data_IF_904262439188
#
_entry.id   IF_904262439188
#
_cell.length_a   1.000
_cell.length_b   1.000
_cell.length_c   1.000
_cell.angle_alpha   90.00
_cell.angle_beta   90.00
_cell.angle_gamma   90.00
#
_symmetry.space_group_name_H-M   'P 1'
#
loop_
_entity.id
_entity.type
_entity.pdbx_description
1 polymer ?
#
# COMPACT_ATOMS: atom_id res chain seq x y z
N UNK A 1 -15.95 -13.45 -6.16
CA UNK A 1 -15.39 -12.91 -4.45
C UNK A 1 -13.69 -13.97 -4.45
N UNK A 2 -13.52 -14.54 -5.05
CA UNK A 2 -11.99 -15.71 -4.33
C UNK A 2 -11.22 -14.61 -4.14
N UNK A 3 -10.69 -14.09 -5.11
CA UNK A 3 -9.48 -13.08 -5.02
C UNK A 3 -8.75 -12.26 -3.73
N UNK A 4 -9.98 -11.92 -3.37
CA UNK A 4 -9.80 -10.36 -2.07
C UNK A 4 -9.56 -11.05 -1.03
N UNK A 5 -9.96 -12.37 -0.62
CA UNK A 5 -9.61 -12.94 0.51
C UNK A 5 -8.18 -13.72 0.51
N UNK A 6 -7.82 -14.05 -0.65
CA UNK A 6 -6.29 -14.31 -0.98
C UNK A 6 -5.29 -13.86 -0.36
N UNK A 7 -5.68 -12.39 -0.86
CA UNK A 7 -4.79 -10.91 -0.66
C UNK A 7 -4.02 -10.97 0.92
N UNK A 8 -4.95 -10.59 1.82
CA UNK A 8 -4.55 -10.93 3.41
C UNK A 8 -4.03 -12.09 3.56
N UNK A 9 -5.19 -13.89 3.41
CA UNK A 9 -4.03 -14.82 3.54
C UNK A 9 -2.47 -15.04 3.23
N UNK A 10 -1.92 -14.16 2.29
CA UNK A 10 -0.93 -14.52 1.95
C UNK A 10 -0.01 -13.47 2.40
N UNK A 11 -0.80 -12.30 2.54
CA UNK A 11 -0.17 -11.35 3.13
C UNK A 11 0.51 -11.95 4.75
N UNK A 12 -0.20 -12.52 5.49
CA UNK A 12 -0.11 -14.03 6.78
C UNK A 12 1.07 -14.46 6.50
N UNK A 13 0.88 -15.25 5.51
CA UNK A 13 1.62 -16.72 5.37
C UNK A 13 3.22 -15.78 5.27
N UNK A 14 2.96 -14.72 3.98
CA UNK A 14 4.40 -14.05 3.96
C UNK A 14 5.23 -13.34 5.43
N UNK A 15 4.55 -12.71 6.30
CA UNK A 15 4.64 -12.09 7.19
C UNK A 15 4.90 -13.03 8.33
N UNK A 16 4.69 -14.37 8.51
CA UNK A 16 4.50 -15.82 9.14
C UNK A 16 5.80 -16.04 8.92
N UNK A 17 5.88 -16.41 7.89
CA UNK A 17 7.31 -17.01 7.57
C UNK A 17 8.54 -15.74 7.81
N UNK A 18 8.42 -14.86 7.59
CA UNK A 18 9.33 -13.48 7.57
C UNK A 18 9.78 -13.66 9.32
N UNK A 19 8.95 -13.90 10.27
CA UNK A 19 8.81 -14.06 11.87
C UNK A 19 9.79 -14.85 12.06
N UNK A 20 9.05 -15.78 11.39
CA UNK A 20 9.84 -17.92 12.00
C UNK A 20 11.42 -17.49 11.24
N UNK A 21 11.89 -17.02 10.11
CA UNK A 21 13.05 -16.91 9.65
C UNK A 21 13.97 -16.17 10.77
N UNK A 22 13.21 -14.69 11.29
CA UNK A 22 14.31 -14.16 12.08
C UNK A 22 14.13 -14.64 13.64
N UNK A 23 12.69 -15.32 13.95
CA UNK A 23 13.40 -16.57 15.05
C UNK A 23 14.71 -17.57 14.58
N UNK A 24 14.21 -18.13 14.41
CA UNK A 24 15.27 -18.89 13.64
C UNK A 24 17.02 -18.86 13.66
N UNK A 25 17.33 -17.69 13.15
CA UNK A 25 18.15 -17.07 12.73
C UNK A 25 18.83 -16.44 14.29
N UNK A 26 17.95 -15.78 15.13
CA UNK A 26 18.22 -15.16 16.71
C UNK A 26 18.82 -16.71 17.59
N UNK A 27 17.89 -17.54 17.14
CA UNK A 27 18.57 -18.81 18.10
C UNK A 27 19.44 -19.53 17.55
N UNK A 28 19.93 -19.45 16.05
CA UNK A 28 21.14 -20.24 15.47
C UNK A 28 22.30 -18.85 15.92
N UNK A 29 22.36 -17.94 16.27
CA UNK A 29 23.28 -16.64 16.45
C UNK A 29 23.68 -16.86 17.75
N UNK A 30 22.25 -16.61 18.44
CA UNK A 30 22.65 -17.22 20.58
C UNK A 30 22.97 -18.40 20.61
N UNK A 31 22.83 -19.66 20.10
CA UNK A 31 23.63 -20.86 20.30
C UNK A 31 24.76 -21.06 19.76
N UNK A 32 25.42 -20.17 18.93
CA UNK A 32 26.70 -20.31 18.56
C UNK A 32 27.49 -19.13 19.53
N UNK A 33 27.20 -18.54 20.38
CA UNK A 33 28.02 -17.75 21.08
C UNK A 33 28.13 -16.44 20.59
N UNK A 34 27.46 -15.72 19.76
CA UNK A 34 27.67 -14.39 19.26
C UNK A 34 27.65 -13.62 19.93
N UNK A 35 28.32 -12.39 20.00
CA UNK A 35 28.28 -11.12 20.88
C UNK A 35 26.58 -10.69 20.51
N UNK A 36 25.97 -10.48 21.33
CA UNK A 36 24.71 -9.66 21.50
C UNK A 36 24.46 -8.68 20.35
N UNK A 37 25.63 -7.62 20.82
CA UNK A 37 25.75 -6.58 19.42
C UNK A 37 25.43 -6.45 18.08
N UNK A 38 26.47 -8.00 18.01
CA UNK A 38 26.67 -8.47 16.31
C UNK A 38 25.52 -8.82 15.93
N UNK A 39 24.72 -9.93 17.06
CA UNK A 39 23.54 -10.31 16.69
C UNK A 39 22.41 -9.50 16.88
N UNK A 40 21.99 -8.18 17.20
CA UNK A 40 21.14 -7.66 16.93
C UNK A 40 21.04 -6.79 15.57
N UNK A 41 22.72 -6.16 15.41
CA UNK A 41 22.89 -5.99 13.85
C UNK A 41 22.66 -6.96 12.66
N UNK A 42 23.17 -8.03 13.00
CA UNK A 42 22.65 -9.22 11.80
C UNK A 42 21.02 -9.11 11.42
N UNK A 43 20.35 -9.22 13.12
CA UNK A 43 18.98 -9.54 12.75
C UNK A 43 18.43 -8.16 12.33
N UNK A 44 19.11 -6.94 12.54
CA UNK A 44 18.32 -5.59 12.03
C UNK A 44 18.79 -5.56 10.53
N UNK A 45 19.79 -6.06 9.93
CA UNK A 45 19.70 -5.85 8.82
C UNK A 45 18.90 -6.93 7.98
N UNK A 46 19.04 -8.34 8.49
CA UNK A 46 17.90 -9.43 7.72
C UNK A 46 16.35 -9.07 7.79
N UNK A 47 16.01 -8.77 9.30
CA UNK A 47 14.90 -7.69 9.46
C UNK A 47 14.43 -6.72 8.38
N UNK A 48 15.38 -5.64 8.05
CA UNK A 48 15.60 -4.96 6.55
C UNK A 48 15.43 -5.66 5.30
N UNK A 49 15.88 -6.66 5.11
CA UNK A 49 15.98 -7.54 4.03
C UNK A 49 14.54 -7.42 3.28
N UNK A 50 13.91 -8.72 5.09
CA UNK A 50 12.65 -9.31 4.99
C UNK A 50 11.53 -8.64 4.69
N UNK A 51 11.54 -7.02 5.32
CA UNK A 51 10.37 -6.21 5.15
C UNK A 51 10.62 -5.82 3.63
N UNK A 52 11.75 -5.47 2.82
CA UNK A 52 11.89 -5.38 1.78
C UNK A 52 11.42 -6.51 0.61
N UNK A 53 11.61 -7.60 0.83
CA UNK A 53 11.02 -8.37 0.34
C UNK A 53 9.24 -8.83 0.67
N UNK A 54 8.70 -8.50 1.90
CA UNK A 54 7.36 -8.58 1.92
C UNK A 54 6.71 -7.36 0.94
N UNK A 55 7.26 -5.99 1.24
CA UNK A 55 6.79 -5.48 0.29
C UNK A 55 6.61 -4.96 -1.03
N UNK A 56 7.38 -5.71 -1.45
CA UNK A 56 7.93 -6.38 -2.88
C UNK A 56 6.39 -7.59 -3.40
N UNK A 57 6.78 -8.56 -2.47
CA UNK A 57 5.32 -9.09 -2.76
C UNK A 57 4.06 -8.95 -2.66
N UNK A 58 3.93 -7.69 -1.09
CA UNK A 58 2.74 -7.15 -1.27
C UNK A 58 2.28 -6.16 -2.35
N UNK A 59 3.22 -5.54 -2.58
CA UNK A 59 2.96 -4.55 -3.98
C UNK A 59 2.53 -5.26 -5.69
N UNK A 60 3.59 -6.53 -6.00
CA UNK A 60 2.32 -7.70 -6.66
C UNK A 60 0.95 -8.06 -5.84
N UNK A 61 1.09 -8.35 -5.42
CA UNK A 61 -0.42 -8.92 -4.97
C UNK A 61 -1.57 -8.04 -4.94
N UNK A 62 -0.90 -6.55 -4.33
CA UNK A 62 -2.40 -5.49 -4.50
C UNK A 62 -2.07 -5.23 -5.85
N UNK A 63 -1.20 -5.32 -7.35
CA UNK A 63 -1.34 -5.35 -8.40
C UNK A 63 -2.09 -5.83 -9.17
N UNK A 64 -2.37 -7.14 -8.76
CA UNK A 64 -3.04 -8.42 -9.20
C UNK A 64 -4.39 -8.34 -8.78
N UNK A 65 -4.62 -8.03 -7.97
CA UNK A 65 -5.92 -7.76 -6.93
C UNK A 65 -7.03 -7.12 -7.95
N UNK A 66 -6.22 -6.02 -8.04
CA UNK A 66 -6.40 -4.61 -9.35
C UNK A 66 -7.15 -5.22 -10.58
N UNK A 67 -6.26 -5.72 -11.09
CA UNK A 67 -6.39 -6.50 -12.60
C UNK A 67 -7.57 -7.22 -12.80
N UNK A 68 -7.29 -7.95 -11.36
CA UNK A 68 -8.53 -9.24 -11.29
C UNK A 68 -9.94 -8.36 -11.38
N UNK A 69 -10.15 -7.05 -10.66
CA UNK A 69 -11.04 -6.37 -10.84
C UNK A 69 -11.54 -5.19 -11.47
N UNK A 70 -10.34 -5.17 -12.84
CA UNK A 70 -10.64 -4.55 -14.00
C UNK A 70 -11.33 -5.82 -14.86
N UNK A 71 -10.50 -7.02 -15.14
CA UNK A 71 -11.14 -7.92 -15.67
C UNK A 71 -11.97 -8.29 -15.45
N UNK A 72 -12.72 -8.26 -14.10
CA UNK A 72 -14.35 -8.83 -13.60
C UNK A 72 -15.24 -7.99 -14.21
N UNK A 73 -14.75 -6.32 -14.28
CA UNK A 73 -15.98 -5.10 -14.58
C UNK A 73 -15.66 -5.04 -16.28
N UNK A 74 -14.96 -5.94 -17.11
CA UNK A 74 -14.97 -6.40 -18.33
C UNK A 74 -15.28 -7.43 -18.89
N UNK A 75 -16.18 -8.37 -17.63
CA UNK A 75 -16.76 -9.76 -17.98
C UNK A 75 -15.55 -10.76 -18.33
N UNK A 76 -14.56 -10.28 -18.37
CA UNK A 76 -13.33 -11.44 -18.24
C UNK A 76 -13.66 -12.58 -17.54
N UNK A 77 -12.95 -13.79 -17.50
CA UNK A 77 -12.80 -15.09 -16.84
C UNK A 77 -11.68 -14.71 -15.39
N UNK A 78 -11.81 -14.77 -14.37
CA UNK A 78 -11.05 -14.61 -13.35
C UNK A 78 -11.12 -15.59 -12.33
N UNK A 79 -9.52 -15.62 -12.41
CA UNK A 79 -9.20 -17.32 -12.08
C UNK A 79 -7.80 -17.02 -10.95
N UNK A 80 -7.81 -18.03 -10.04
CA UNK A 80 -6.29 -18.38 -9.04
C UNK A 80 -5.31 -18.32 -10.21
N UNK A 81 -5.52 -19.07 -10.97
CA UNK A 81 -3.86 -19.14 -12.02
C UNK A 81 -3.45 -17.83 -12.51
N UNK A 82 -4.70 -16.83 -12.89
CA UNK A 82 -4.29 -15.83 -13.77
C UNK A 82 -3.67 -15.16 -12.60
N UNK A 83 -4.22 -14.95 -11.45
CA UNK A 83 -3.84 -13.69 -10.47
C UNK A 83 -2.68 -14.02 -10.16
N UNK A 84 -2.36 -15.31 -9.56
CA UNK A 84 -0.30 -15.70 -9.33
C UNK A 84 0.51 -15.36 -10.23
N UNK A 85 0.22 -15.79 -11.67
CA UNK A 85 0.96 -15.57 -12.74
C UNK A 85 1.00 -14.05 -12.90
N UNK A 86 0.12 -12.93 -13.07
CA UNK A 86 0.12 -11.80 -13.55
C UNK A 86 0.44 -11.17 -11.88
N UNK A 87 0.91 -11.76 -10.51
CA UNK A 87 1.17 -10.87 -9.60
C UNK A 87 2.84 -11.29 -9.86
N UNK A 88 3.47 -12.07 -10.02
CA UNK A 88 4.60 -12.56 -9.96
C UNK A 88 5.29 -12.18 -11.54
N UNK A 89 4.92 -12.20 -12.63
CA UNK A 89 5.11 -11.12 -14.07
C UNK A 89 5.49 -9.59 -13.14
N UNK A 90 4.81 -8.93 -12.48
CA UNK A 90 4.41 -7.75 -12.48
C UNK A 90 4.97 -7.14 -11.40
N UNK A 91 5.32 -7.91 -10.70
CA UNK A 91 5.69 -7.38 -8.94
C UNK A 91 6.65 -6.51 -8.87
N UNK A 92 7.87 -6.55 -9.60
CA UNK A 92 8.69 -5.61 -9.72
C UNK A 92 8.52 -4.43 -9.99
N UNK A 93 7.51 -3.78 -11.22
CA UNK A 93 6.86 -3.15 -11.95
C UNK A 93 5.69 -2.52 -10.95
N UNK A 94 5.14 -2.93 -9.98
CA UNK A 94 4.47 -2.81 -8.90
C UNK A 94 5.29 -2.26 -7.99
N UNK A 95 6.18 -2.99 -6.92
CA UNK A 95 7.31 -2.60 -6.13
C UNK A 95 8.09 -0.91 -6.72
N UNK A 96 7.88 -0.98 -8.07
CA UNK A 96 8.75 0.38 -7.94
C UNK A 96 7.75 1.71 -7.88
N UNK A 97 6.73 1.06 -8.21
CA UNK A 97 5.20 2.40 -8.05
C UNK A 97 4.97 2.42 -6.17
N UNK A 98 4.69 1.42 -5.24
CA UNK A 98 5.50 1.10 -3.95
C UNK A 98 6.20 2.39 -3.48
N UNK A 99 7.91 2.08 -3.95
CA UNK A 99 8.44 2.38 -3.47
C UNK A 99 8.58 4.03 -3.80
N UNK A 100 8.33 4.41 -4.80
CA UNK A 100 8.03 6.07 -5.17
C UNK A 100 7.05 6.22 -4.04
N UNK A 101 5.54 5.90 -4.04
CA UNK A 101 5.27 6.60 -3.05
C UNK A 101 5.62 6.29 -1.37
N UNK A 102 6.62 5.20 -0.83
CA UNK A 102 7.17 5.33 0.16
C UNK A 102 7.90 6.58 0.80
N UNK A 103 8.93 6.88 -0.71
CA UNK A 103 9.77 7.97 -0.54
C UNK A 103 8.72 9.03 -0.87
N UNK A 104 7.64 9.44 -1.17
CA UNK A 104 6.76 10.48 -1.14
C UNK A 104 6.30 10.69 0.23
N UNK A 105 5.39 9.56 0.54
CA UNK A 105 5.71 9.70 1.89
C UNK A 105 6.06 9.94 3.12
N UNK A 106 7.64 9.30 2.52
CA UNK A 106 8.22 9.53 3.66
C UNK A 106 8.54 11.47 3.67
N UNK A 107 9.09 12.19 2.50
CA UNK A 107 9.22 13.30 2.36
C UNK A 107 8.69 14.28 2.72
N UNK A 108 6.96 13.87 2.37
CA UNK A 108 5.85 14.55 3.24
C UNK A 108 5.83 14.73 4.59
N UNK A 109 5.65 13.28 5.19
CA UNK A 109 5.53 13.21 6.69
C UNK A 109 6.26 13.75 7.70
N UNK A 110 7.80 13.24 7.26
CA UNK A 110 8.93 13.09 7.63
C UNK A 110 8.84 15.22 8.39
N UNK A 111 8.97 15.78 7.41
CA UNK A 111 8.99 16.94 8.33
C UNK A 111 7.99 17.40 8.75
N UNK A 112 6.99 16.96 9.14
CA UNK A 112 5.72 16.89 10.03
C UNK A 112 6.07 16.55 11.32
N UNK A 113 6.47 15.01 11.44
CA UNK A 113 7.29 14.25 12.48
C UNK A 113 8.18 15.10 13.14
N UNK A 114 8.81 15.35 12.41
CA UNK A 114 10.16 16.23 12.95
C UNK A 114 10.13 17.57 13.72
N UNK A 115 9.16 18.69 13.00
CA UNK A 115 8.51 19.77 13.34
C UNK A 115 7.48 19.22 14.97
N UNK A 116 6.86 18.15 14.84
CA UNK A 116 6.42 17.84 16.16
C UNK A 116 7.10 17.70 17.13
N UNK A 117 7.98 16.80 17.01
CA UNK A 117 9.03 16.31 17.84
C UNK A 117 9.72 17.39 18.91
N UNK A 118 10.37 18.23 17.67
CA UNK A 118 11.13 19.33 17.97
C UNK A 118 10.72 20.70 18.75
N UNK A 119 9.18 20.51 18.42
CA UNK A 119 8.24 21.53 19.19
C UNK A 119 7.73 21.14 20.51
N UNK A 120 8.13 20.06 20.70
CA UNK A 120 7.64 19.21 22.07
C UNK A 120 5.80 19.31 22.25
N UNK A 121 5.12 19.29 20.89
CA UNK A 121 3.42 19.51 20.98
C UNK A 121 2.84 19.16 21.91
N UNK A 122 3.33 17.62 21.76
CA UNK A 122 2.44 16.71 22.83
C UNK A 122 2.15 17.11 24.09
N UNK A 123 3.36 17.67 25.18
CA UNK A 123 3.58 17.90 26.01
C UNK A 123 2.74 19.53 26.22
N UNK A 124 3.14 20.57 25.81
CA UNK A 124 2.39 21.83 25.48
C UNK A 124 1.01 22.04 25.29
N UNK A 125 0.53 21.38 24.08
CA UNK A 125 -0.79 21.93 23.66
C UNK A 125 -1.23 20.91 22.76
N UNK A 126 -1.97 19.87 23.66
CA UNK A 126 -2.45 19.04 22.89
C UNK A 126 -3.76 18.83 21.81
N UNK A 127 -4.33 20.13 21.95
CA UNK A 127 -4.99 20.75 20.50
C UNK A 127 -3.68 20.93 18.90
N UNK A 128 -2.91 21.20 19.36
CA UNK A 128 -2.03 21.70 18.62
C UNK A 128 -1.44 19.79 17.64
N UNK A 129 -1.20 18.97 19.01
CA UNK A 129 -0.74 17.75 18.58
C UNK A 129 -1.94 17.11 17.77
N UNK A 130 -3.19 17.14 17.80
CA UNK A 130 -4.15 16.63 17.07
C UNK A 130 -4.21 17.33 15.69
N UNK A 131 -3.97 18.93 15.75
CA UNK A 131 -4.41 19.07 14.55
C UNK A 131 -3.16 18.46 13.47
N UNK A 132 -1.50 18.37 13.83
CA UNK A 132 -0.41 17.99 13.02
C UNK A 132 -1.06 16.28 12.89
N UNK A 133 -1.26 15.77 13.72
CA UNK A 133 -1.98 14.73 13.47
C UNK A 133 -2.96 13.99 12.31
N UNK A 134 -4.25 15.24 12.25
CA UNK A 134 -4.95 15.20 11.16
C UNK A 134 -4.69 15.70 9.85
N UNK A 135 -3.35 16.58 10.02
CA UNK A 135 -3.03 16.84 8.78
C UNK A 135 -2.23 15.72 8.01
N UNK A 136 -1.13 14.92 8.97
CA UNK A 136 -0.42 14.17 8.45
C UNK A 136 -1.43 12.78 8.02
N UNK A 137 -2.43 12.83 8.44
CA UNK A 137 -3.82 11.72 8.15
C UNK A 137 -4.33 11.98 6.58
N UNK A 138 -4.35 13.31 6.82
CA UNK A 138 -5.03 13.68 5.47
C UNK A 138 -3.65 13.80 4.41
N UNK A 139 -3.10 14.18 4.53
CA UNK A 139 -1.80 13.93 3.40
C UNK A 139 -1.33 12.49 2.59
N UNK A 140 -1.55 12.17 4.33
CA UNK A 140 -1.54 10.14 4.04
C UNK A 140 -2.52 9.39 2.99
N UNK A 141 -3.41 10.23 3.19
CA UNK A 141 -4.53 9.81 2.39
C UNK A 141 -4.51 10.37 1.10
N UNK A 142 -4.55 11.28 0.75
CA UNK A 142 -4.07 12.01 -0.36
C UNK A 142 -2.95 11.60 -1.42
N UNK A 143 -1.82 10.99 -1.08
CA UNK A 143 -0.74 10.14 -1.46
C UNK A 143 -1.12 8.79 -1.97
N UNK A 144 -2.09 8.03 -0.98
CA UNK A 144 -2.13 6.82 -1.10
C UNK A 144 -3.40 6.74 -2.19
N UNK A 145 -4.31 7.59 -2.43
CA UNK A 145 -5.20 8.21 -3.33
C UNK A 145 -4.56 8.03 -4.80
N UNK A 146 -3.94 9.09 -4.77
CA UNK A 146 -3.24 9.41 -5.92
C UNK A 146 -2.01 8.01 -6.73
N UNK A 147 -1.35 7.34 -5.12
CA UNK A 147 -1.16 6.09 -5.91
C UNK A 147 -1.96 4.97 -6.08
N UNK A 148 -3.37 5.11 -5.57
CA UNK A 148 -4.12 4.00 -6.42
C UNK A 148 -4.38 4.20 -7.67
N UNK A 149 -4.43 5.12 -7.89
CA UNK A 149 -4.81 5.76 -9.82
C UNK A 149 -3.25 5.05 -10.51
N UNK A 150 -2.29 4.65 -9.90
CA UNK A 150 -1.05 4.90 -10.47
C UNK A 150 -0.59 3.57 -11.05
N UNK A 151 -1.23 2.66 -9.63
CA UNK A 151 -1.83 1.37 -10.18
C UNK A 151 -2.90 1.13 -10.96
N UNK A 152 -4.12 1.87 -11.24
CA UNK A 152 -4.55 1.58 -11.89
C UNK A 152 -4.07 2.01 -13.13
N UNK A 153 -3.82 2.78 -13.26
CA UNK A 153 -3.09 3.40 -14.86
C UNK A 153 -2.09 2.44 -15.75
N UNK A 154 -1.13 1.77 -14.96
CA UNK A 154 -0.58 0.86 -15.08
C UNK A 154 -1.24 -0.82 -15.14
N UNK A 155 -2.50 -0.58 -14.69
CA UNK A 155 -3.17 -2.05 -14.99
C UNK A 155 -3.66 -2.06 -16.21
N UNK A 156 -4.30 -0.92 -16.54
CA UNK A 156 -5.22 -0.63 -17.41
C UNK A 156 -4.37 -0.39 -18.67
N UNK A 157 -3.10 0.95 -18.96
CA UNK A 157 -2.36 1.16 -19.68
C UNK A 157 -1.41 0.17 -20.50
N UNK A 158 -1.05 -0.51 -19.38
CA UNK A 158 0.42 -1.41 -19.69
C UNK A 158 1.72 -0.79 -19.93
N UNK A 159 1.84 0.57 -19.08
CA UNK A 159 2.59 1.50 -19.51
C UNK A 159 3.83 0.83 -18.66
N UNK A 160 4.94 1.76 -18.34
CA UNK A 160 6.17 1.73 -17.60
C UNK A 160 5.52 2.35 -16.25
N UNK A 161 6.23 2.18 -15.18
CA UNK A 161 5.56 2.41 -13.66
C UNK A 161 5.73 3.79 -13.55
N UNK A 162 6.86 4.59 -13.69
CA UNK A 162 7.56 6.05 -13.73
C UNK A 162 5.77 7.02 -14.65
N UNK A 163 6.40 6.15 -15.99
CA UNK A 163 4.55 6.93 -17.00
C UNK A 163 3.35 6.67 -16.75
N UNK A 164 3.26 5.25 -15.53
CA UNK A 164 1.99 5.21 -14.67
C UNK A 164 1.75 6.54 -13.59
N UNK A 165 2.39 6.61 -12.95
CA UNK A 165 2.96 7.80 -11.95
C UNK A 165 2.32 9.00 -12.38
N UNK A 166 2.78 9.57 -14.24
CA UNK A 166 2.62 10.57 -14.29
C UNK A 166 1.33 10.58 -15.19
N UNK A 167 0.57 9.64 -15.39
CA UNK A 167 -0.66 9.88 -15.84
C UNK A 167 -1.49 9.93 -14.83
N UNK A 168 -1.45 9.25 -13.81
CA UNK A 168 -1.95 9.76 -12.14
C UNK A 168 -1.88 11.36 -11.73
N UNK A 169 -0.60 11.53 -12.15
CA UNK A 169 -0.63 13.26 -11.31
C UNK A 169 -1.56 13.80 -12.36
N UNK A 170 -1.32 13.21 -13.73
CA UNK A 170 -2.45 14.91 -15.16
C UNK A 170 -3.72 14.28 -14.32
N UNK A 171 -4.17 13.20 -14.06
CA UNK A 171 -5.61 12.63 -13.59
C UNK A 171 -5.82 13.73 -12.85
N UNK A 172 -5.34 13.81 -11.77
CA UNK A 172 -5.59 14.36 -9.99
C UNK A 172 -5.60 15.97 -10.71
N UNK A 173 -5.04 16.59 -11.25
CA UNK A 173 -4.79 18.32 -11.64
C UNK A 173 -6.33 18.44 -11.97
N UNK A 174 -6.73 17.46 -12.94
CA UNK A 174 -8.16 17.80 -13.51
C UNK A 174 -9.27 16.63 -13.04
N UNK A 175 -9.15 16.43 -11.37
CA UNK A 175 -10.04 16.18 -10.49
C UNK A 175 -11.31 17.18 -9.82
N UNK A 176 -12.57 16.83 -10.37
CA UNK A 176 -13.83 17.19 -9.82
C UNK A 176 -14.28 16.82 -8.51
N UNK A 177 -15.19 17.55 -8.24
CA UNK A 177 -15.88 17.35 -6.82
C UNK A 177 -15.86 15.68 -6.55
N UNK A 178 -16.68 15.00 -7.57
CA UNK A 178 -16.81 13.63 -7.67
C UNK A 178 -16.28 13.01 -7.12
N UNK A 179 -14.73 12.78 -7.41
CA UNK A 179 -13.52 12.32 -7.01
C UNK A 179 -13.61 12.21 -5.52
N UNK A 180 -13.83 13.67 -4.75
CA UNK A 180 -13.96 13.89 -3.38
C UNK A 180 -14.89 12.68 -2.33
N UNK A 181 -15.65 11.96 -2.96
CA UNK A 181 -16.43 11.56 -2.66
C UNK A 181 -15.79 9.59 -2.28
N UNK A 182 -15.38 9.01 -3.57
CA UNK A 182 -14.46 8.24 -3.74
C UNK A 182 -13.12 8.13 -2.67
N UNK A 183 -12.64 9.43 -2.86
CA UNK A 183 -11.80 9.74 -1.55
C UNK A 183 -11.79 9.30 -0.53
N UNK A 184 -13.51 10.36 0.36
CA UNK A 184 -13.67 10.56 1.52
C UNK A 184 -14.01 8.56 1.69
N UNK A 185 -14.78 7.82 0.85
CA UNK A 185 -15.10 6.41 0.94
C UNK A 185 -13.66 5.33 1.30
N UNK A 186 -12.89 5.86 0.05
CA UNK A 186 -11.50 5.23 0.15
C UNK A 186 -10.52 5.92 1.95
N UNK A 187 -10.73 6.55 1.97
CA UNK A 187 -10.44 7.38 3.01
C UNK A 187 -10.48 6.47 4.62
N UNK A 188 -11.88 6.05 4.61
CA UNK A 188 -13.02 5.44 5.58
C UNK A 188 -12.07 3.99 5.22
N UNK A 189 -11.88 3.21 4.12
CA UNK A 189 -11.70 1.83 4.19
C UNK A 189 -9.80 2.29 4.49
N UNK A 190 -9.09 2.96 4.43
CA UNK A 190 -8.04 3.14 4.95
C UNK A 190 -8.08 3.22 6.64
N UNK A 191 -8.83 4.24 6.99
CA UNK A 191 -8.84 4.24 8.99
C UNK A 191 -9.33 3.30 9.36
N UNK A 192 -9.99 2.22 8.67
CA UNK A 192 -10.02 0.95 9.04
C UNK A 192 -9.06 -0.04 9.22
N UNK A 193 -7.69 0.25 9.10
CA UNK A 193 -6.26 -0.28 9.13
C UNK A 193 -6.28 0.13 10.15
N UNK A 194 -6.90 0.79 10.91
CA UNK A 194 -6.75 1.09 12.63
C UNK A 194 -6.95 -0.14 13.16
N UNK A 195 -8.34 -0.73 13.29
CA UNK A 195 -8.65 -1.90 13.79
C UNK A 195 -9.20 -3.09 13.62
N UNK A 196 -8.00 -4.01 13.74
CA UNK A 196 -7.99 -5.38 12.77
C UNK A 196 -8.89 -6.08 12.38
N UNK A 197 -10.44 -6.51 12.95
CA UNK A 197 -11.57 -6.80 12.85
C UNK A 197 -12.46 -6.12 11.67
N UNK A 198 -12.01 -5.19 11.89
CA UNK A 198 -13.13 -3.72 11.01
C UNK A 198 -11.83 -3.83 9.31
N UNK A 199 -10.70 -3.66 9.60
CA UNK A 199 -9.96 -3.86 8.68
C UNK A 199 -10.13 -5.06 7.71
N UNK A 200 -10.22 -6.18 8.42
CA UNK A 200 -10.40 -7.71 7.31
C UNK A 200 -12.03 -7.66 7.05
N UNK A 201 -12.68 -7.08 7.64
CA UNK A 201 -14.15 -6.90 6.75
C UNK A 201 -14.44 -5.55 5.74
N UNK A 202 -13.83 -4.68 5.88
CA UNK A 202 -13.70 -3.06 5.10
C UNK A 202 -12.60 -3.97 3.97
N UNK A 203 -11.20 -4.80 3.96
CA UNK A 203 -11.01 -5.53 2.88
C UNK A 203 -11.56 -6.40 1.95
N UNK A 204 -12.82 -7.18 2.72
CA UNK A 204 -13.53 -8.37 2.07
C UNK A 204 -14.67 -7.51 1.30
N UNK A 205 -15.82 -6.50 1.60
CA UNK A 205 -16.43 -6.02 1.42
C UNK A 205 -16.52 -4.39 0.67
N UNK A 206 -16.09 -3.31 1.08
CA UNK A 206 -15.51 -2.47 0.81
C UNK A 206 -14.47 -2.22 -0.07
N UNK A 207 -13.20 -2.63 0.14
CA UNK A 207 -12.11 -2.47 -0.84
C UNK A 207 -12.39 -2.75 -2.19
N UNK A 208 -13.19 -4.07 -2.67
CA UNK A 208 -13.79 -4.00 -4.13
C UNK A 208 -14.82 -3.33 -4.98
N UNK A 209 -15.77 -2.47 -3.80
CA UNK A 209 -16.46 -1.55 -3.98
C UNK A 209 -16.05 -0.17 -4.45
N UNK A 210 -14.63 0.01 -3.55
CA UNK A 210 -13.80 1.38 -3.78
C UNK A 210 -12.59 0.64 -5.27
N UNK A 211 -12.07 -0.09 -5.26
CA UNK A 211 -11.54 -0.29 -6.03
C UNK A 211 -11.89 -0.37 -7.78
N UNK A 212 -13.41 -1.32 -7.82
CA UNK A 212 -13.85 -0.89 -9.12
C UNK A 212 -14.67 0.39 -9.39
N UNK A 213 -14.99 1.41 -8.38
CA UNK A 213 -15.16 2.71 -8.29
C UNK A 213 -14.04 3.45 -8.78
N UNK A 214 -12.84 3.14 -8.20
CA UNK A 214 -11.72 3.92 -8.72
C UNK A 214 -11.44 3.47 -10.04
N UNK A 215 -11.60 2.17 -10.91
CA UNK A 215 -11.25 1.74 -12.31
C UNK A 215 -12.01 2.98 -13.09
N UNK A 216 -13.54 2.54 -12.60
CA UNK A 216 -14.44 3.06 -13.89
C UNK A 216 -14.29 4.41 -13.88
N UNK A 217 -14.25 5.36 -12.63
CA UNK A 217 -13.65 6.50 -12.62
C UNK A 217 -12.56 7.12 -13.87
N UNK A 218 -11.73 6.66 -13.34
CA UNK A 218 -10.70 6.68 -14.26
C UNK A 218 -10.81 6.32 -15.73
N UNK A 219 -11.58 5.12 -15.88
CA UNK A 219 -11.67 4.78 -17.32
C UNK A 219 -12.78 6.28 -17.88
N UNK A 220 -13.63 6.87 -17.28
CA UNK A 220 -14.37 7.24 -17.84
C UNK A 220 -13.79 9.13 -18.42
N UNK A 221 -12.76 9.46 -17.22
CA UNK A 221 -12.30 10.78 -17.46
C UNK A 221 -10.79 10.32 -18.47
N UNK A 222 -10.25 9.43 -18.54
CA UNK A 222 -8.93 9.25 -19.24
C UNK A 222 -9.46 8.86 -20.58
N UNK A 223 -10.66 8.49 -20.99
CA UNK A 223 -11.20 8.52 -22.34
C UNK A 223 -11.33 10.19 -23.07
N UNK A 224 -11.27 11.05 -22.40
CA UNK A 224 -11.30 12.40 -22.96
C UNK A 224 -9.47 12.87 -23.13
N UNK A 225 -8.77 12.02 -23.06
CA UNK A 225 -7.12 12.47 -23.10
C UNK A 225 -6.51 11.00 -23.94
#
# INVERSE_FOLDING_TARGET
MLPTFLYPLFMAITLGASIGILLLVFLLLTAVGLDPEITLIALGILGLVLLIVNSVFSAGYKGALLNEYYRALHKESVGISSFTKYAFANTLQFFTIALVKMVVIGFFLTPLGLIYYFLDLGSVHIALAYLFAGIGLFEWFVIEFFFAYSFIAYVEKKVKPFSAILISLNFIKDLNVKALLVYVFYCIVVLSTLIPLLNTIMYLVFYPIVATSLIKYFETQSAHY
#
